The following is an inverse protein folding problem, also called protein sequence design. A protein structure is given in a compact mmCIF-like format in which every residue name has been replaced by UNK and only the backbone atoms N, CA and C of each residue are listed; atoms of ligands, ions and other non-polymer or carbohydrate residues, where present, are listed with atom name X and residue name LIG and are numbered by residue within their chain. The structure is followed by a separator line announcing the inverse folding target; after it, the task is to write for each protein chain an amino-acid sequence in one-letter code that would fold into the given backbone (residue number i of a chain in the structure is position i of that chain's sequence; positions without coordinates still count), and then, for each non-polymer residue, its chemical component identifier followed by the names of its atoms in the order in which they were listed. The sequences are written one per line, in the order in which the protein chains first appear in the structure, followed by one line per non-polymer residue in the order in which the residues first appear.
data_IF_572755543104
#
_entry.id   IF_572755543104
#
_cell.length_a   1.000
_cell.length_b   1.000
_cell.length_c   1.000
_cell.angle_alpha   90.00
_cell.angle_beta   90.00
_cell.angle_gamma   90.00
#
_symmetry.space_group_name_H-M   'P 1'
#
loop_
_entity.id
_entity.type
_entity.pdbx_description
1 polymer ?
#
# COMPACT_ATOMS: atom_id res chain seq x y z
N UNK A 1 -42.23 -41.36 83.55
CA UNK A 1 -41.91 -40.68 83.50
C UNK A 1 -40.60 -40.66 83.00
N UNK A 2 -40.30 -40.54 81.57
CA UNK A 2 -38.60 -40.31 81.19
C UNK A 2 -38.23 -41.59 80.44
N UNK A 3 -37.51 -41.61 79.08
CA UNK A 3 -36.98 -41.37 78.24
C UNK A 3 -36.81 -42.07 76.95
N UNK A 4 -37.28 -41.84 76.20
CA UNK A 4 -36.58 -41.33 75.19
C UNK A 4 -35.89 -42.13 74.21
N UNK A 5 -35.78 -43.20 72.97
CA UNK A 5 -35.71 -43.23 71.93
C UNK A 5 -33.88 -42.96 71.70
N UNK A 6 -33.48 -44.54 71.38
CA UNK A 6 -32.18 -44.02 70.63
C UNK A 6 -31.94 -45.09 69.23
N UNK A 7 -32.50 -44.98 68.59
CA UNK A 7 -32.78 -45.12 66.74
C UNK A 7 -31.45 -44.78 66.32
N UNK A 8 -30.43 -45.33 65.40
CA UNK A 8 -29.87 -44.95 63.97
C UNK A 8 -29.37 -44.03 63.86
N UNK A 9 -27.77 -43.27 63.75
CA UNK A 9 -27.44 -42.57 62.20
C UNK A 9 -26.22 -43.16 62.22
N UNK A 10 -26.09 -44.06 60.81
CA UNK A 10 -24.72 -44.03 60.04
C UNK A 10 -24.93 -42.96 59.03
N UNK A 11 -23.89 -42.36 59.26
CA UNK A 11 -23.03 -40.94 58.50
C UNK A 11 -22.90 -41.50 57.01
N UNK A 12 -23.66 -41.31 56.44
CA UNK A 12 -23.22 -41.40 54.77
C UNK A 12 -23.48 -40.14 54.50
N UNK A 13 -22.01 -39.89 54.07
CA UNK A 13 -21.30 -38.48 53.60
C UNK A 13 -21.49 -38.48 51.81
N UNK A 14 -22.64 -37.41 51.96
CA UNK A 14 -23.02 -37.22 50.01
C UNK A 14 -21.99 -36.62 49.04
N UNK A 15 -21.46 -37.55 48.45
CA UNK A 15 -20.68 -37.46 47.26
C UNK A 15 -21.45 -36.70 46.23
N UNK A 16 -21.89 -35.67 46.28
CA UNK A 16 -22.74 -35.43 45.05
C UNK A 16 -22.87 -33.76 44.91
N UNK A 17 -22.03 -32.92 45.75
CA UNK A 17 -22.19 -31.69 45.37
C UNK A 17 -21.36 -31.12 44.51
N UNK A 18 -19.83 -31.66 44.51
CA UNK A 18 -18.99 -31.31 43.35
C UNK A 18 -19.51 -31.25 41.65
N UNK A 19 -20.64 -31.93 41.69
CA UNK A 19 -20.88 -32.34 39.82
C UNK A 19 -21.54 -31.16 39.38
N UNK A 20 -22.53 -30.66 40.09
CA UNK A 20 -23.57 -29.61 39.87
C UNK A 20 -22.40 -28.24 39.41
N UNK A 21 -21.48 -27.36 39.96
CA UNK A 21 -21.15 -26.23 39.37
C UNK A 21 -20.16 -26.54 38.14
N UNK A 22 -20.29 -27.61 37.46
CA UNK A 22 -19.06 -27.68 36.31
C UNK A 22 -20.03 -27.56 35.02
N UNK A 23 -21.39 -27.40 35.16
CA UNK A 23 -21.75 -27.34 34.08
C UNK A 23 -22.48 -25.67 33.36
N UNK A 24 -21.62 -24.51 33.58
CA UNK A 24 -22.36 -23.70 32.90
C UNK A 24 -21.14 -22.41 32.29
N UNK A 25 -19.84 -22.96 32.03
CA UNK A 25 -19.61 -22.37 30.79
C UNK A 25 -19.64 -22.79 29.52
N UNK A 26 -20.74 -21.56 29.37
CA UNK A 26 -21.17 -21.66 28.03
C UNK A 26 -19.94 -21.98 27.01
N UNK A 27 -19.53 -22.99 26.80
CA UNK A 27 -18.08 -22.88 25.58
C UNK A 27 -19.27 -22.85 24.38
N UNK A 28 -19.41 -22.21 23.99
CA UNK A 28 -20.19 -22.06 22.57
C UNK A 28 -19.49 -23.63 21.88
N UNK A 29 -21.43 -24.22 21.73
CA UNK A 29 -20.86 -25.85 21.06
C UNK A 29 -20.11 -25.69 19.66
N UNK A 30 -19.30 -26.23 19.69
CA UNK A 30 -18.53 -26.72 18.47
C UNK A 30 -19.31 -27.26 17.92
N UNK A 31 -19.86 -26.52 16.23
CA UNK A 31 -20.30 -26.79 15.43
C UNK A 31 -20.62 -28.31 15.13
N UNK A 32 -21.59 -29.13 15.16
CA UNK A 32 -21.47 -30.74 14.63
C UNK A 32 -20.54 -30.42 13.34
N UNK A 33 -19.70 -31.60 13.52
CA UNK A 33 -19.31 -32.25 12.36
C UNK A 33 -20.24 -32.05 10.87
N UNK A 34 -20.40 -31.28 10.01
CA UNK A 34 -20.90 -30.74 8.59
C UNK A 34 -21.87 -29.03 9.00
N UNK A 35 -21.82 -28.55 10.09
CA UNK A 35 -22.25 -27.39 10.24
C UNK A 35 -20.88 -26.37 10.04
N UNK A 36 -21.61 -25.27 9.30
CA UNK A 36 -20.68 -24.10 9.05
C UNK A 36 -20.52 -23.03 9.98
N UNK A 37 -18.85 -23.30 10.46
CA UNK A 37 -18.25 -22.29 11.21
C UNK A 37 -18.18 -21.23 11.08
N UNK A 38 -17.80 -20.28 9.84
CA UNK A 38 -17.76 -19.10 9.74
C UNK A 38 -18.06 -18.36 10.49
N UNK A 39 -17.36 -17.26 11.07
CA UNK A 39 -17.80 -15.86 12.09
C UNK A 39 -18.06 -16.57 13.49
N UNK A 40 -17.79 -17.57 13.49
CA UNK A 40 -17.81 -18.28 15.20
C UNK A 40 -16.28 -18.19 15.65
N UNK A 41 -15.42 -17.80 15.13
CA UNK A 41 -13.97 -18.03 15.48
C UNK A 41 -13.97 -19.06 15.93
N UNK A 42 -13.97 -20.43 15.36
CA UNK A 42 -14.11 -21.87 14.97
C UNK A 42 -12.76 -22.20 14.10
N UNK A 43 -13.08 -23.92 14.01
CA UNK A 43 -12.61 -24.50 13.48
C UNK A 43 -12.80 -23.72 11.90
N UNK A 44 -11.56 -23.87 10.91
CA UNK A 44 -11.59 -23.82 9.55
C UNK A 44 -11.60 -25.07 8.74
N UNK A 45 -12.22 -24.73 7.59
CA UNK A 45 -12.29 -25.62 6.89
C UNK A 45 -11.48 -26.20 6.34
N UNK A 46 -10.96 -27.77 6.22
CA UNK A 46 -9.16 -28.14 5.58
C UNK A 46 -9.08 -27.53 3.67
N UNK A 47 -10.00 -27.10 3.70
CA UNK A 47 -10.30 -26.57 2.02
C UNK A 47 -9.91 -24.94 1.71
N UNK A 48 -9.96 -24.61 3.05
CA UNK A 48 -9.58 -22.93 3.33
C UNK A 48 -8.38 -23.03 3.47
N UNK A 49 -8.27 -23.47 4.63
CA UNK A 49 -6.94 -23.45 5.32
C UNK A 49 -5.72 -23.63 4.36
N UNK A 50 -4.89 -23.03 4.56
CA UNK A 50 -3.26 -23.08 3.69
C UNK A 50 -3.34 -22.46 2.43
N UNK A 51 -4.31 -22.17 1.95
CA UNK A 51 -4.68 -21.68 0.17
C UNK A 51 -4.03 -19.89 0.52
N UNK A 52 -3.06 -19.09 -0.56
CA UNK A 52 -2.63 -18.29 -0.51
C UNK A 52 -3.84 -16.93 -0.88
N UNK A 53 -4.33 -16.08 -0.08
CA UNK A 53 -5.26 -14.97 -0.44
C UNK A 53 -4.66 -13.70 -1.33
N UNK A 54 -4.70 -13.79 -2.49
CA UNK A 54 -4.44 -12.71 -3.22
C UNK A 54 -5.38 -11.34 -2.76
N UNK A 55 -6.53 -11.04 -2.72
CA UNK A 55 -7.32 -9.94 -2.22
C UNK A 55 -6.43 -9.32 -0.94
N UNK A 56 -6.13 -10.47 -0.34
CA UNK A 56 -5.81 -10.15 1.58
C UNK A 56 -4.45 -9.31 1.05
N UNK A 57 -3.47 -9.96 0.11
CA UNK A 57 -2.11 -9.29 0.22
C UNK A 57 -2.05 -8.21 -0.62
N UNK A 58 -2.94 -7.73 -1.87
CA UNK A 58 -3.12 -6.70 -2.51
C UNK A 58 -3.60 -5.67 -2.41
N UNK A 59 -4.74 -5.73 -1.30
CA UNK A 59 -5.83 -4.80 -1.17
C UNK A 59 -5.21 -4.63 1.08
N UNK A 60 -4.98 -5.48 1.76
CA UNK A 60 -4.16 -5.25 2.97
C UNK A 60 -5.55 -4.63 3.54
N UNK A 61 -5.21 -3.34 3.98
CA UNK A 61 -6.07 -3.12 5.22
C UNK A 61 -7.69 -2.89 4.41
N UNK A 62 -7.98 -2.40 3.41
CA UNK A 62 -9.13 -2.48 2.42
C UNK A 62 -9.95 -3.45 2.39
N UNK A 63 -8.96 -4.37 2.39
CA UNK A 63 -9.72 -6.10 2.28
C UNK A 63 -10.04 -6.95 3.70
N UNK A 64 -9.18 -6.24 4.79
CA UNK A 64 -9.13 -6.60 6.15
C UNK A 64 -11.14 -5.77 6.76
N UNK A 65 -10.87 -4.70 6.43
CA UNK A 65 -12.05 -3.81 6.59
C UNK A 65 -13.42 -4.94 6.30
N UNK A 66 -13.67 -5.18 4.74
CA UNK A 66 -13.52 -5.88 4.22
C UNK A 66 -14.50 -7.38 5.00
N UNK A 67 -13.59 -7.79 5.61
CA UNK A 67 -13.64 -9.06 6.55
C UNK A 67 -13.64 -9.20 7.65
N UNK A 68 -13.48 -7.91 8.30
CA UNK A 68 -13.67 -8.00 9.92
C UNK A 68 -12.58 -8.47 10.29
N UNK A 69 -11.36 -8.45 9.54
CA UNK A 69 -9.53 -8.71 9.70
C UNK A 69 -8.67 -7.63 10.45
N UNK A 70 -9.52 -7.15 11.72
CA UNK A 70 -9.07 -5.68 12.08
C UNK A 70 -7.35 -5.55 12.19
N UNK A 71 -6.28 -7.13 12.28
CA UNK A 71 -5.24 -6.97 12.11
C UNK A 71 -4.14 -6.74 10.60
N UNK A 72 -5.38 -6.44 10.15
CA UNK A 72 -4.86 -5.70 8.53
C UNK A 72 -4.26 -4.24 8.66
N UNK A 73 -4.80 -3.72 10.20
CA UNK A 73 -4.92 -2.25 9.76
C UNK A 73 -3.13 -2.39 10.43
N UNK A 74 -2.77 -3.56 10.46
CA UNK A 74 -0.92 -3.26 11.00
C UNK A 74 -0.26 -2.74 9.75
N UNK A 75 -0.64 -2.96 8.22
CA UNK A 75 -0.32 -2.51 7.39
C UNK A 75 0.42 -1.53 7.34
N UNK A 76 -0.23 -0.14 7.84
CA UNK A 76 0.20 1.05 8.31
C UNK A 76 1.01 1.57 9.09
N UNK A 77 1.75 0.13 9.83
CA UNK A 77 2.96 0.58 10.68
C UNK A 77 3.89 -0.37 10.54
N UNK A 78 3.55 -1.58 10.19
CA UNK A 78 4.78 -2.37 9.50
C UNK A 78 5.66 -2.50 8.36
N UNK A 79 6.72 -2.16 8.34
CA UNK A 79 7.40 -2.33 6.70
C UNK A 79 6.87 -2.97 6.23
N UNK A 80 6.22 -2.61 4.69
CA UNK A 80 5.91 -3.34 3.31
C UNK A 80 6.94 -4.57 3.25
N UNK A 81 7.02 -5.40 2.70
CA UNK A 81 5.39 -6.57 2.38
C UNK A 81 5.32 -6.73 3.39
N UNK A 82 5.73 -6.86 4.74
CA UNK A 82 5.37 -8.14 5.69
C UNK A 82 4.45 -8.28 6.25
N UNK A 83 3.75 -7.23 6.61
CA UNK A 83 1.82 -7.36 6.92
C UNK A 83 1.18 -8.13 5.52
N UNK A 84 1.43 -7.85 4.49
CA UNK A 84 0.86 -8.17 3.19
C UNK A 84 1.06 -9.66 3.09
N UNK A 85 2.07 -9.84 3.09
CA UNK A 85 2.57 -11.53 3.08
C UNK A 85 2.02 -12.28 4.10
N UNK A 86 2.18 -11.57 5.41
CA UNK A 86 0.82 -12.52 6.63
C UNK A 86 -0.48 -12.77 6.09
N UNK A 87 -0.82 -11.54 5.73
CA UNK A 87 -2.51 -11.88 4.98
C UNK A 87 -2.43 -12.56 4.24
N UNK A 88 -1.57 -12.54 3.10
CA UNK A 88 -1.41 -13.35 1.79
C UNK A 88 -1.41 -15.11 2.20
N UNK A 89 -0.80 -15.36 3.58
CA UNK A 89 -0.97 -16.93 4.37
C UNK A 89 -2.12 -17.20 5.36
N UNK A 90 -2.05 -16.29 5.89
CA UNK A 90 -3.53 -16.52 7.13
C UNK A 90 -4.67 -16.01 6.53
N UNK A 91 -5.05 -14.65 5.55
CA UNK A 91 -6.44 -13.99 5.63
C UNK A 91 -7.84 -14.72 4.76
N UNK A 92 -7.35 -16.13 4.65
CA UNK A 92 -8.19 -17.03 4.45
C UNK A 92 -8.97 -17.79 5.51
N UNK A 93 -8.27 -18.07 6.37
CA UNK A 93 -8.71 -18.23 7.73
C UNK A 93 -9.11 -17.28 8.44
N UNK A 94 -8.43 -15.99 9.16
CA UNK A 94 -8.81 -14.80 9.35
C UNK A 94 -10.50 -14.13 9.06
N UNK A 95 -10.29 -14.54 7.33
CA UNK A 95 -11.87 -14.02 7.15
C UNK A 95 -13.01 -14.88 7.18
N UNK A 96 -12.54 -15.76 7.18
CA UNK A 96 -13.43 -17.61 7.66
C UNK A 96 -13.83 -17.22 9.20
N UNK A 97 -12.80 -17.01 10.16
CA UNK A 97 -13.32 -16.62 11.82
C UNK A 97 -14.15 -15.52 11.92
N UNK A 98 -13.92 -14.72 11.24
CA UNK A 98 -14.54 -12.98 11.73
C UNK A 98 -15.47 -12.99 10.91
N UNK A 99 -16.18 -13.63 9.74
CA UNK A 99 -17.37 -12.96 8.98
C UNK A 99 -18.28 -14.65 8.94
N UNK A 100 -19.33 -14.25 9.02
CA UNK A 100 -20.46 -15.34 8.54
C UNK A 100 -20.50 -15.07 6.70
N UNK A 101 -20.42 -16.59 6.53
CA UNK A 101 -20.43 -16.94 4.84
C UNK A 101 -21.83 -17.93 4.97
N UNK A 102 -22.55 -18.33 3.59
CA UNK A 102 -23.27 -18.97 3.27
C UNK A 102 -22.89 -20.62 3.67
N UNK A 103 -22.03 -20.43 2.76
CA UNK A 103 -21.54 -22.19 2.56
C UNK A 103 -19.44 -21.97 2.36
N UNK A 104 -18.71 -22.87 1.68
CA UNK A 104 -17.55 -22.96 1.67
C UNK A 104 -17.38 -21.71 0.19
N UNK A 105 -18.47 -22.41 -0.84
CA UNK A 105 -18.20 -22.18 -2.03
C UNK A 105 -18.54 -20.47 -2.16
N UNK A 106 -19.21 -20.12 -1.38
CA UNK A 106 -20.03 -18.83 -1.29
C UNK A 106 -18.60 -17.86 -0.78
N UNK A 107 -18.00 -18.43 0.32
CA UNK A 107 -16.52 -18.05 0.59
C UNK A 107 -15.78 -18.07 -0.78
N UNK A 108 -15.63 -18.85 -1.38
CA UNK A 108 -14.42 -18.65 -2.37
C UNK A 108 -14.52 -17.77 -3.01
N UNK A 109 -15.91 -17.93 -3.68
CA UNK A 109 -16.86 -17.10 -5.03
C UNK A 109 -15.93 -15.53 -4.12
N UNK A 110 -16.50 -15.21 -3.08
CA UNK A 110 -16.14 -13.95 -2.37
C UNK A 110 -14.85 -13.51 -2.56
N UNK A 111 -13.93 -14.53 -2.36
CA UNK A 111 -12.31 -14.40 -1.73
C UNK A 111 -12.07 -14.08 -3.95
N UNK A 112 -12.51 -14.82 -4.64
CA UNK A 112 -12.36 -14.87 -6.16
C UNK A 112 -12.69 -13.09 -6.42
N UNK A 113 -13.59 -12.84 -6.07
CA UNK A 113 -13.98 -11.40 -6.63
C UNK A 113 -13.19 -9.93 -5.69
N UNK A 114 -12.77 -10.38 -4.54
CA UNK A 114 -11.71 -9.59 -4.18
C UNK A 114 -10.54 -9.70 -4.59
N UNK A 115 -9.76 -10.84 -4.95
CA UNK A 115 -9.03 -11.42 -5.36
C UNK A 115 -8.78 -10.54 -7.58
N UNK A 116 -9.89 -10.62 -7.90
CA UNK A 116 -9.87 -10.18 -9.17
C UNK A 116 -9.40 -8.36 -9.02
N UNK A 117 -10.69 -7.55 -8.19
CA UNK A 117 -10.33 -6.25 -7.77
C UNK A 117 -9.27 -6.10 -7.47
N UNK A 118 -8.26 -6.65 -6.86
CA UNK A 118 -6.79 -6.60 -5.94
C UNK A 118 -6.19 -6.22 -7.64
N UNK A 119 -6.21 -7.23 -7.86
CA UNK A 119 -5.55 -7.72 -9.06
C UNK A 119 -5.63 -6.39 -10.53
N UNK A 120 -6.62 -6.10 -10.70
CA UNK A 120 -6.75 -4.90 -11.62
C UNK A 120 -6.83 -3.58 -10.86
N UNK A 121 -6.60 -3.68 -9.46
CA UNK A 121 -6.31 -2.29 -9.18
C UNK A 121 -4.73 -2.05 -8.93
N UNK A 122 -4.13 -2.97 -8.60
CA UNK A 122 -2.64 -3.13 -8.41
C UNK A 122 -1.82 -2.93 -10.17
N UNK A 123 -2.76 -3.30 -10.96
CA UNK A 123 -2.11 -3.32 -12.56
C UNK A 123 -2.49 -1.69 -13.19
N UNK A 124 -3.49 -1.37 -12.45
CA UNK A 124 -4.23 0.04 -12.80
C UNK A 124 -2.90 1.11 -12.00
N UNK A 125 -2.46 0.68 -10.93
CA UNK A 125 -1.95 1.58 -10.46
C UNK A 125 -0.35 1.83 -10.63
N UNK A 126 0.19 0.76 -11.08
CA UNK A 126 1.39 0.69 -11.55
C UNK A 126 1.46 0.96 -13.38
N UNK A 127 0.54 0.94 -13.40
CA UNK A 127 0.33 1.73 -15.15
C UNK A 127 0.82 3.00 -14.46
N UNK A 128 -0.31 3.74 -13.57
CA UNK A 128 -0.25 5.40 -13.47
C UNK A 128 1.03 5.84 -12.71
N UNK A 129 1.81 4.72 -12.04
CA UNK A 129 3.68 5.35 -11.41
C UNK A 129 4.05 5.22 -12.71
N UNK A 130 4.32 4.15 -13.62
CA UNK A 130 5.23 4.09 -14.81
C UNK A 130 4.91 5.15 -15.17
N UNK A 131 3.31 5.80 -15.88
CA UNK A 131 3.50 6.83 -16.48
C UNK A 131 3.82 8.28 -15.92
N UNK A 132 3.49 8.11 -14.88
CA UNK A 132 4.42 9.29 -13.90
C UNK A 132 5.31 9.79 -14.14
N UNK A 133 6.42 8.43 -13.78
CA UNK A 133 7.91 8.44 -13.58
C UNK A 133 8.26 8.65 -15.49
N UNK A 134 7.63 8.46 -16.39
CA UNK A 134 8.08 8.19 -17.84
C UNK A 134 7.83 10.01 -17.88
N UNK A 135 6.84 10.48 -17.81
CA UNK A 135 6.28 12.00 -17.79
C UNK A 135 7.59 12.89 -16.91
N UNK A 136 7.44 12.24 -16.03
CA UNK A 136 9.22 13.71 -14.89
C UNK A 136 10.34 13.49 -15.67
N UNK A 137 10.63 12.09 -16.43
CA UNK A 137 11.87 12.06 -17.27
C UNK A 137 11.78 12.69 -18.27
N UNK A 138 10.83 12.37 -18.88
CA UNK A 138 10.50 13.34 -20.14
C UNK A 138 10.73 15.08 -19.76
N UNK A 139 9.79 16.00 -19.29
CA UNK A 139 10.08 16.70 -18.57
C UNK A 139 11.46 17.05 -17.84
N UNK A 140 12.24 16.19 -17.23
CA UNK A 140 13.59 16.41 -17.20
C UNK A 140 14.80 16.79 -17.87
N UNK A 141 14.29 16.01 -19.37
CA UNK A 141 14.83 15.57 -20.39
C UNK A 141 15.29 17.49 -21.08
N UNK A 142 13.40 17.26 -21.75
CA UNK A 142 13.32 18.86 -22.07
C UNK A 142 13.89 19.87 -21.55
N UNK A 143 13.92 20.28 -20.14
CA UNK A 143 14.22 21.23 -19.39
C UNK A 143 16.16 21.36 -19.61
N UNK A 144 16.70 20.08 -19.77
CA UNK A 144 18.00 20.13 -19.74
C UNK A 144 18.36 20.72 -21.43
N UNK A 145 17.66 20.02 -22.15
CA UNK A 145 17.50 20.52 -23.88
C UNK A 145 17.64 22.05 -23.92
N UNK A 146 16.53 22.78 -22.96
CA UNK A 146 16.34 24.07 -23.16
C UNK A 146 16.94 25.29 -22.99
N UNK A 147 17.59 24.50 -21.36
CA UNK A 147 18.66 25.46 -21.10
C UNK A 147 20.01 25.32 -21.96
N UNK A 148 20.56 24.20 -22.62
CA UNK A 148 21.18 23.96 -23.76
C UNK A 148 21.04 25.12 -25.00
N UNK A 149 19.79 24.93 -24.94
CA UNK A 149 19.56 25.80 -26.65
C UNK A 149 19.55 27.22 -26.32
N UNK A 150 19.29 27.68 -24.62
CA UNK A 150 19.24 29.31 -24.60
C UNK A 150 20.60 29.38 -24.31
N UNK A 151 21.13 28.81 -23.73
CA UNK A 151 22.47 29.34 -23.64
C UNK A 151 23.17 29.38 -25.28
N UNK A 152 23.24 28.68 -25.87
CA UNK A 152 23.58 28.67 -27.34
C UNK A 152 23.03 30.11 -27.89
N UNK A 153 21.91 30.22 -27.77
CA UNK A 153 21.18 31.41 -28.73
C UNK A 153 22.36 32.82 -27.82
N UNK A 154 22.44 32.39 -26.50
CA UNK A 154 22.63 33.94 -25.95
C UNK A 154 24.48 33.93 -26.37
N UNK A 155 25.20 33.17 -26.50
CA UNK A 155 26.43 32.94 -27.00
C UNK A 155 26.78 33.43 -28.37
N UNK A 156 25.70 33.15 -29.27
CA UNK A 156 25.68 33.76 -30.80
C UNK A 156 25.51 34.88 -30.47
N UNK A 157 24.61 35.47 -29.52
CA UNK A 157 23.90 37.28 -29.57
C UNK A 157 25.21 37.74 -29.03
N UNK A 158 26.12 37.20 -28.21
CA UNK A 158 26.83 37.96 -27.49
C UNK A 158 28.50 38.10 -28.57
N UNK A 159 28.21 37.01 -29.66
CA UNK A 159 29.36 36.93 -30.56
C UNK A 159 29.18 37.93 -31.48
N UNK A 160 27.82 37.84 -31.95
CA UNK A 160 27.30 38.88 -33.30
C UNK A 160 27.55 40.40 -32.66
N UNK A 161 27.01 40.25 -31.49
CA UNK A 161 27.27 41.94 -30.80
C UNK A 161 28.86 42.15 -30.26
N UNK A 162 29.81 41.60 -30.16
CA UNK A 162 30.58 41.77 -29.90
C UNK A 162 32.12 41.82 -31.86
N UNK A 163 31.32 41.34 -32.76
CA UNK A 163 31.69 41.45 -34.15
C UNK A 163 31.08 42.13 -34.27
N UNK A 164 30.28 42.77 -34.43
CA UNK A 164 29.50 44.24 -34.53
C UNK A 164 30.28 45.75 -34.41
N UNK A 165 30.37 45.53 -32.74
CA UNK A 165 31.20 46.56 -32.54
C UNK A 165 32.58 46.48 -32.64
N UNK A 166 33.34 45.27 -32.65
CA UNK A 166 34.78 45.43 -33.55
C UNK A 166 34.60 46.39 -35.05
N UNK A 167 33.83 45.64 -35.72
CA UNK A 167 33.47 46.56 -36.77
C UNK A 167 33.13 47.79 -36.72
N UNK A 168 32.66 48.59 -36.46
CA UNK A 168 32.41 50.15 -35.94
C UNK A 168 32.97 50.27 -35.49
N UNK A 169 33.80 50.15 -34.27
CA UNK A 169 35.22 50.91 -34.12
C UNK A 169 36.40 50.87 -34.84
N UNK A 170 36.17 49.64 -35.48
CA UNK A 170 37.61 49.63 -36.50
C UNK A 170 36.98 50.35 -37.68
N UNK A 171 36.34 50.52 -38.32
CA UNK A 171 35.51 51.79 -39.07
C UNK A 171 35.90 52.92 -38.76
N UNK A 172 35.55 53.48 -37.60
CA UNK A 172 35.54 54.53 -36.87
C UNK A 172 37.24 55.22 -37.03
N UNK A 173 37.75 54.11 -36.24
CA UNK A 173 39.59 54.56 -36.18
C UNK A 173 40.31 54.52 -37.99
N UNK A 174 39.85 54.23 -38.32
CA UNK A 174 40.15 53.88 -40.31
C UNK A 174 39.66 55.80 -40.76
N UNK A 175 38.35 55.76 -40.23
CA UNK A 175 38.05 57.17 -40.73
C UNK A 175 38.43 58.50 -39.72
N UNK A 176 38.80 58.07 -38.62
CA UNK A 176 39.99 59.23 -37.69
C UNK A 176 41.30 59.17 -38.70
N UNK A 177 41.92 58.38 -38.78
CA UNK A 177 42.78 58.00 -39.48
C UNK A 177 43.34 59.06 -41.17
N UNK A 178 42.48 58.46 -41.38
CA UNK A 178 42.25 59.09 -43.13
C UNK A 178 41.76 60.55 -43.32
N UNK A 179 41.07 61.01 -42.43
CA UNK A 179 40.90 62.56 -41.95
C UNK A 179 42.04 63.10 -41.62
N UNK A 180 42.69 62.87 -40.38
CA UNK A 180 44.38 62.89 -39.88
C UNK A 180 45.10 63.37 -40.75
N UNK A 181 45.01 62.11 -41.90
CA UNK A 181 46.43 62.23 -43.03
C UNK A 181 45.89 63.31 -43.67
N UNK A 182 45.25 63.55 -44.33
CA UNK A 182 44.37 64.48 -45.78
C UNK A 182 44.51 65.74 -44.91
N UNK A 183 44.32 66.16 -43.65
CA UNK A 183 44.61 67.64 -43.58
C UNK A 183 46.35 67.73 -42.91
N UNK A 184 47.07 66.39 -42.72
CA UNK A 184 48.93 67.09 -42.67
C UNK A 184 49.50 66.92 -43.74
N UNK A 185 48.67 66.60 -45.17
CA UNK A 185 49.01 66.76 -46.11
C UNK A 185 48.13 67.83 -47.06
N UNK A 186 47.23 68.43 -46.80
CA UNK A 186 47.16 70.18 -47.44
C UNK A 186 47.55 71.14 -46.70
N UNK A 187 48.30 71.00 -45.74
CA UNK A 187 49.07 72.31 -44.99
C UNK A 187 50.19 72.19 -44.95
N UNK A 188 51.05 71.39 -46.08
CA UNK A 188 52.37 71.60 -46.39
C UNK A 188 52.49 72.54 -47.49
#
# INVERSE_FOLDING_TARGET
MAEEKSKSAKTEEPKHEESVFAHAIDHPAEPADGENSSGMHGSVPPEIMGGWNWGAFLLGWIWGIGHSVWIALLSFIVPWPIMEIILGVKGNEWAWQNRRFESVEHFKEVQRKWAIWGVLLFIISALCIIALFTSLILISLKQHRDVADQDRIKREEIRKNKEDWIKKNNNELNNLFNDTSDTATNTL
#
